data_IF_918622339208
#
_entry.id   IF_918622339208
#
_cell.length_a   1.000
_cell.length_b   1.000
_cell.length_c   1.000
_cell.angle_alpha   90.00
_cell.angle_beta   90.00
_cell.angle_gamma   90.00
#
_symmetry.space_group_name_H-M   'P 1'
#
loop_
_entity.id
_entity.type
_entity.pdbx_description
1 polymer ?
#
# COMPACT_ATOMS: atom_id res chain seq x y z
N UNK A 1 -11.57 -2.54 9.40
CA UNK A 1 -11.03 -2.88 8.74
C UNK A 1 -9.83 -3.53 10.29
N UNK A 2 -9.40 -5.29 9.69
CA UNK A 2 -8.35 -5.34 10.33
C UNK A 2 -7.12 -4.88 10.75
N UNK A 3 -6.16 -5.01 11.88
CA UNK A 3 -5.01 -4.41 11.93
C UNK A 3 -4.07 -5.54 12.44
N UNK A 4 -3.27 -6.09 11.62
CA UNK A 4 -1.95 -6.95 11.60
C UNK A 4 -0.47 -6.57 12.64
N UNK A 5 -0.31 -7.28 13.60
CA UNK A 5 1.39 -6.82 13.99
C UNK A 5 2.03 -7.74 13.81
N UNK A 6 3.41 -7.63 13.99
CA UNK A 6 4.57 -7.88 13.97
C UNK A 6 5.68 -7.46 15.06
N UNK A 7 6.05 -8.15 15.61
CA UNK A 7 7.32 -7.95 16.95
C UNK A 7 8.30 -8.54 16.84
N UNK A 8 9.21 -8.18 17.63
CA UNK A 8 10.95 -8.76 18.01
C UNK A 8 10.95 -8.15 19.43
N UNK A 9 12.36 -8.52 20.10
CA UNK A 9 12.80 -7.90 21.08
C UNK A 9 12.96 -6.55 21.00
N UNK A 10 13.52 -6.00 19.68
CA UNK A 10 13.97 -4.05 19.22
C UNK A 10 12.79 -3.79 18.85
N UNK A 11 12.22 -4.19 18.21
CA UNK A 11 10.98 -3.54 17.01
C UNK A 11 9.37 -3.45 17.01
N UNK A 12 8.16 -3.27 17.16
CA UNK A 12 7.13 -3.23 16.75
C UNK A 12 6.44 -2.44 15.40
N UNK A 13 5.91 -3.23 14.47
CA UNK A 13 5.43 -2.80 13.59
C UNK A 13 4.00 -3.62 13.39
N UNK A 14 2.96 -2.47 12.72
CA UNK A 14 1.33 -2.95 12.90
C UNK A 14 1.43 -2.38 11.14
N UNK A 15 -0.08 -2.84 10.31
CA UNK A 15 -0.01 -2.60 9.13
C UNK A 15 -1.85 -3.15 9.13
N UNK A 16 -2.19 -1.81 8.39
CA UNK A 16 -4.02 -2.07 7.99
C UNK A 16 -4.66 -2.93 6.82
N UNK A 17 -5.47 -3.46 7.04
CA UNK A 17 -5.91 -4.01 5.70
C UNK A 17 -6.30 -3.05 5.31
N UNK A 18 -6.81 -2.13 5.27
CA UNK A 18 -7.30 -0.39 4.57
C UNK A 18 -5.65 -0.09 3.67
N UNK A 19 -5.37 0.13 2.17
CA UNK A 19 -4.37 0.58 1.99
C UNK A 19 -3.18 -0.71 1.70
N UNK A 20 -3.28 -0.97 2.74
CA UNK A 20 -2.35 -2.36 3.31
C UNK A 20 -1.05 -0.70 3.66
N UNK A 21 -1.55 -0.04 4.73
CA UNK A 21 -0.96 1.21 5.62
C UNK A 21 -0.18 0.50 6.61
N UNK A 22 1.08 0.79 6.90
CA UNK A 22 1.80 1.00 8.12
C UNK A 22 1.65 1.99 9.03
N UNK A 23 0.69 1.23 10.20
CA UNK A 23 0.16 1.97 11.04
C UNK A 23 0.95 2.15 11.91
N UNK A 24 1.91 1.70 12.07
CA UNK A 24 3.14 2.10 13.39
C UNK A 24 4.34 1.06 13.21
N UNK A 25 5.56 1.91 13.51
CA UNK A 25 6.84 1.38 13.55
C UNK A 25 7.76 2.07 14.60
N UNK A 26 8.25 1.06 15.88
CA UNK A 26 8.76 1.87 17.05
C UNK A 26 9.67 1.15 16.91
N UNK A 27 10.89 1.34 17.38
CA UNK A 27 12.13 1.47 18.11
C UNK A 27 12.06 1.40 19.63
N UNK A 28 11.41 0.05 20.12
CA UNK A 28 11.27 -0.47 21.65
C UNK A 28 12.35 0.36 22.49
N UNK A 29 13.66 0.39 22.33
CA UNK A 29 14.47 0.93 23.29
C UNK A 29 14.34 2.45 23.55
N UNK A 30 13.98 3.03 21.98
CA UNK A 30 13.54 4.63 22.21
C UNK A 30 12.26 4.64 22.90
N UNK A 31 11.44 4.25 22.30
CA UNK A 31 10.02 4.48 22.10
C UNK A 31 9.64 4.91 21.14
N UNK A 32 10.36 5.33 20.53
CA UNK A 32 10.34 6.50 19.04
C UNK A 32 9.30 5.54 18.15
N UNK A 33 7.88 6.49 17.58
CA UNK A 33 7.04 6.14 16.01
C UNK A 33 7.73 6.41 15.42
N UNK A 34 7.82 5.72 14.31
CA UNK A 34 9.02 6.49 13.23
C UNK A 34 7.82 6.63 11.87
N UNK A 35 6.66 6.13 11.97
CA UNK A 35 5.64 6.84 11.16
C UNK A 35 4.76 7.75 11.56
N UNK A 36 4.90 8.37 10.28
CA UNK A 36 3.72 9.66 10.85
C UNK A 36 2.33 9.51 10.78
N UNK A 37 1.79 9.78 12.29
CA UNK A 37 -0.04 9.25 12.42
C UNK A 37 -1.24 9.85 11.95
N UNK A 38 -0.95 10.67 10.53
CA UNK A 38 -1.79 11.43 9.94
C UNK A 38 -2.53 12.13 10.87
N UNK A 39 -1.84 13.37 11.14
CA UNK A 39 -2.65 14.52 11.88
C UNK A 39 -3.43 15.19 10.68
N UNK A 40 -4.64 15.22 10.56
CA UNK A 40 -5.36 15.86 9.55
C UNK A 40 -4.83 17.72 9.48
N UNK A 41 -4.60 18.16 10.58
CA UNK A 41 -4.33 19.61 10.01
C UNK A 41 -3.20 19.92 9.10
N UNK A 42 -1.87 19.13 9.20
CA UNK A 42 -0.91 18.90 8.31
C UNK A 42 -1.27 17.92 7.29
N UNK A 43 -0.79 16.54 7.17
CA UNK A 43 -1.85 16.00 5.87
C UNK A 43 -2.42 14.68 6.52
N UNK A 44 -3.32 14.05 6.62
CA UNK A 44 -4.31 12.80 6.66
C UNK A 44 -4.30 11.58 6.33
N UNK A 45 -2.99 10.84 5.11
CA UNK A 45 -2.71 10.35 4.96
C UNK A 45 -0.89 9.90 5.60
N UNK A 46 -0.60 8.40 5.55
CA UNK A 46 0.42 8.10 6.09
C UNK A 46 1.11 7.33 4.91
N UNK A 47 1.45 6.51 4.88
CA UNK A 47 2.39 5.63 3.52
C UNK A 47 1.81 4.99 2.48
N UNK A 48 0.93 5.59 1.51
CA UNK A 48 -0.01 5.21 0.69
C UNK A 48 1.07 4.58 -0.48
N UNK A 49 0.34 3.15 -0.77
CA UNK A 49 1.06 2.31 -1.70
C UNK A 49 0.30 3.28 -3.02
N UNK A 50 1.27 3.63 -4.34
CA UNK A 50 0.70 4.42 -5.11
C UNK A 50 0.23 3.68 -6.46
N UNK A 51 -0.79 2.90 -6.49
CA UNK A 51 -0.66 1.72 -7.87
C UNK A 51 -2.06 2.19 -8.78
N UNK A 52 -2.72 2.20 -9.86
CA UNK A 52 -1.39 1.75 -10.91
C UNK A 52 -1.26 3.21 -11.28
N UNK A 53 -0.94 4.30 -10.90
CA UNK A 53 -0.42 5.25 -11.43
C UNK A 53 -0.05 6.17 -10.16
N UNK A 54 1.00 7.21 -10.71
CA UNK A 54 1.75 7.78 -9.28
C UNK A 54 0.94 9.23 -9.64
N UNK A 55 1.01 10.50 -9.61
CA UNK A 55 0.75 11.66 -9.48
C UNK A 55 -1.21 11.61 -9.83
N UNK A 56 -1.04 12.66 -10.84
CA UNK A 56 -2.44 12.59 -11.12
C UNK A 56 -2.53 13.36 -13.04
N UNK A 57 -3.61 13.14 -13.71
CA UNK A 57 -4.00 13.22 -14.74
C UNK A 57 -4.81 15.07 -14.24
N UNK A 58 -4.40 15.95 -15.36
CA UNK A 58 -5.59 17.24 -15.35
C UNK A 58 -6.71 17.43 -14.85
N UNK A 59 -7.28 15.93 -15.58
CA UNK A 59 -8.88 16.06 -15.78
C UNK A 59 -9.62 14.66 -15.19
N UNK A 60 -8.60 14.00 -14.43
CA UNK A 60 -8.87 12.65 -13.46
C UNK A 60 -9.23 11.85 -15.04
N UNK A 61 -8.86 11.91 -15.66
CA UNK A 61 -8.94 10.49 -17.06
C UNK A 61 -7.80 10.12 -17.49
N UNK A 62 -7.57 8.88 -17.99
CA UNK A 62 -6.53 8.20 -18.39
C UNK A 62 -7.49 7.36 -19.69
N UNK A 63 -6.30 7.51 -20.91
CA UNK A 63 -7.05 6.40 -21.83
C UNK A 63 -6.24 5.28 -22.02
N UNK A 64 -6.48 4.23 -22.06
CA UNK A 64 -6.28 2.98 -22.25
C UNK A 64 -6.99 2.24 -23.26
N UNK A 65 -5.94 1.61 -24.51
CA UNK A 65 -6.65 1.06 -25.72
C UNK A 65 -7.55 2.10 -26.78
N UNK A 66 -7.59 2.95 -26.51
CA UNK A 66 -8.78 4.03 -26.86
C UNK A 66 -9.74 4.25 -26.13
N UNK A 67 -10.06 3.81 -24.90
CA UNK A 67 -11.09 4.40 -24.55
C UNK A 67 -10.82 4.83 -22.59
N UNK A 68 -11.77 5.75 -22.49
CA UNK A 68 -11.75 6.66 -21.64
C UNK A 68 -12.15 5.83 -20.08
N UNK A 69 -11.23 6.37 -18.98
CA UNK A 69 -11.50 5.70 -17.72
C UNK A 69 -10.83 6.75 -16.75
N UNK A 70 -11.90 6.45 -15.63
CA UNK A 70 -11.66 7.64 -14.54
C UNK A 70 -10.64 7.31 -13.40
N UNK A 71 -9.52 8.34 -13.17
CA UNK A 71 -8.60 7.65 -12.23
C UNK A 71 -7.97 8.79 -10.85
N UNK A 72 -8.58 8.40 -9.97
CA UNK A 72 -8.06 9.55 -9.26
C UNK A 72 -6.80 9.50 -8.47
N UNK A 73 -6.17 11.03 -8.05
CA UNK A 73 -4.92 10.87 -7.73
C UNK A 73 -3.94 9.64 -7.34
N UNK A 74 -2.54 9.59 -7.69
CA UNK A 74 -2.12 8.10 -7.34
C UNK A 74 -2.84 6.96 -7.72
N UNK A 75 -4.31 6.51 -8.69
CA UNK A 75 -4.55 5.29 -8.13
C UNK A 75 -5.67 5.19 -7.12
N UNK A 76 -6.04 3.83 -7.22
CA UNK A 76 -6.61 3.35 -6.59
C UNK A 76 -6.08 2.77 -5.14
N UNK A 77 -5.37 2.22 -5.26
CA UNK A 77 -4.45 0.93 -3.70
C UNK A 77 -4.73 1.67 -2.50
N UNK A 78 -4.27 3.29 -2.59
CA UNK A 78 -4.74 3.65 -1.27
C UNK A 78 -5.99 3.57 -0.39
N UNK A 79 -6.62 3.36 -1.18
CA UNK A 79 -8.32 3.72 -0.74
C UNK A 79 -8.88 1.87 -0.73
N UNK A 80 -8.29 1.06 -1.83
CA UNK A 80 -8.66 -0.18 -1.15
C UNK A 80 -8.44 -0.92 -0.02
N UNK A 81 -9.04 -2.28 0.22
CA UNK A 81 -8.95 -3.28 1.45
C UNK A 81 -8.41 -4.12 0.69
N UNK A 82 -7.13 -4.75 1.39
CA UNK A 82 -6.47 -5.73 1.32
C UNK A 82 -6.49 -6.87 2.29
N UNK A 83 -6.61 -8.40 1.70
CA UNK A 83 -6.94 -9.60 2.15
C UNK A 83 -5.61 -9.63 2.83
N UNK A 84 -5.47 -10.27 4.40
CA UNK A 84 -3.90 -10.92 4.53
C UNK A 84 -3.78 -12.35 4.15
N UNK A 85 -3.46 -12.67 3.47
CA UNK A 85 -3.04 -14.13 3.22
C UNK A 85 -1.93 -14.71 4.18
N UNK A 86 -1.04 -14.37 4.94
CA UNK A 86 0.23 -14.82 5.82
C UNK A 86 0.19 -13.84 6.87
N UNK A 87 -0.11 -14.37 8.01
CA UNK A 87 0.58 -13.44 8.70
C UNK A 87 1.42 -14.23 10.33
N UNK A 88 1.99 -13.64 10.87
CA UNK A 88 3.48 -14.62 11.24
C UNK A 88 4.40 -13.79 13.10
N UNK A 89 4.73 -14.28 13.47
CA UNK A 89 5.22 -13.27 14.43
C UNK A 89 6.57 -11.90 14.04
N UNK A 90 6.63 -12.04 12.87
CA UNK A 90 7.53 -11.42 12.00
C UNK A 90 6.98 -11.18 10.75
N UNK A 91 6.30 -11.49 10.19
CA UNK A 91 5.88 -11.53 9.05
C UNK A 91 4.76 -11.22 8.37
N UNK A 92 3.94 -10.17 7.22
CA UNK A 92 2.99 -10.14 7.50
C UNK A 92 2.69 -10.11 5.45
N UNK A 93 2.00 -11.01 5.02
CA UNK A 93 1.33 -10.14 3.62
C UNK A 93 -0.07 -10.15 3.46
N UNK A 94 -0.37 -8.85 2.95
CA UNK A 94 -1.22 -8.32 2.15
C UNK A 94 -1.74 -8.79 0.36
N UNK A 95 -2.59 -8.86 0.49
CA UNK A 95 -3.18 -9.07 -1.59
C UNK A 95 -4.08 -8.10 -1.46
N UNK A 96 -4.11 -7.48 -2.50
CA UNK A 96 -5.43 -7.24 -3.60
C UNK A 96 -4.69 -7.67 -4.63
N UNK A 97 -6.12 -8.05 -5.03
CA UNK A 97 -7.12 -8.61 -6.93
C UNK A 97 -7.50 -7.51 -6.70
N UNK A 98 -7.81 -7.73 -8.68
CA UNK A 98 -8.94 -7.27 -8.79
C UNK A 98 -10.00 -7.57 -8.64
N UNK A 99 -11.12 -6.40 -8.70
CA UNK A 99 -12.81 -6.16 -8.31
C UNK A 99 -13.52 -5.73 -9.64
N UNK A 100 -14.64 -5.77 -9.26
CA UNK A 100 -15.57 -4.85 -10.53
C UNK A 100 -15.11 -3.22 -10.10
N UNK A 101 -15.13 -2.78 -9.20
CA UNK A 101 -14.47 -1.32 -8.56
C UNK A 101 -13.21 -1.25 -9.84
N UNK A 102 -12.52 -1.59 -9.62
CA UNK A 102 -11.23 -1.56 -10.04
C UNK A 102 -11.06 -1.72 -11.34
N UNK A 103 -11.47 -2.52 -12.13
CA UNK A 103 -12.18 -3.02 -13.19
C UNK A 103 -12.25 -1.55 -14.25
N UNK A 104 -13.33 -1.01 -13.18
CA UNK A 104 -13.83 0.10 -14.01
C UNK A 104 -12.87 1.00 -14.16
N UNK A 105 -11.94 1.07 -13.19
CA UNK A 105 -10.90 2.24 -13.39
C UNK A 105 -10.09 1.79 -14.54
N UNK A 106 -9.39 0.98 -13.90
CA UNK A 106 -8.33 -0.05 -14.51
C UNK A 106 -8.68 -1.32 -15.09
N UNK A 107 -8.34 -1.56 -16.89
CA UNK A 107 -9.32 -3.00 -17.22
C UNK A 107 -8.19 -3.83 -17.20
N UNK A 108 -7.50 -4.20 -16.38
CA UNK A 108 -6.95 -5.59 -16.33
C UNK A 108 -6.97 -6.37 -14.93
N UNK A 109 -6.78 -7.49 -15.41
CA UNK A 109 -6.98 -8.39 -14.27
C UNK A 109 -5.05 -8.25 -13.28
N UNK A 110 -4.86 -8.56 -11.96
CA UNK A 110 -3.86 -8.39 -11.12
C UNK A 110 -3.95 -8.97 -9.51
N UNK A 111 -2.50 -8.97 -9.69
CA UNK A 111 -2.58 -9.44 -7.85
C UNK A 111 -1.41 -8.47 -7.41
N UNK A 112 -1.58 -7.23 -6.68
CA UNK A 112 -0.54 -6.91 -5.70
C UNK A 112 -0.46 -7.57 -4.33
N UNK A 113 0.72 -8.29 -4.13
CA UNK A 113 1.33 -8.41 -2.84
C UNK A 113 2.54 -7.84 -2.13
N UNK A 114 2.13 -7.16 -1.06
CA UNK A 114 2.78 -6.54 -0.37
C UNK A 114 2.99 -7.51 1.15
N UNK A 115 4.79 -7.55 0.81
CA UNK A 115 4.78 -8.47 1.88
C UNK A 115 5.98 -7.56 3.07
N UNK A 116 5.78 -7.80 4.35
CA UNK A 116 6.29 -7.21 5.32
C UNK A 116 6.98 -8.30 6.33
N UNK A 117 8.74 -7.96 6.52
CA UNK A 117 9.19 -8.98 7.23
C UNK A 117 9.63 -8.01 8.30
N UNK A 118 9.31 -8.37 9.61
CA UNK A 118 10.55 -7.13 10.56
C UNK A 118 11.60 -8.18 10.81
N UNK A 119 12.68 -7.92 10.78
CA UNK A 119 14.12 -8.40 11.11
C UNK A 119 14.95 -7.37 12.03
N UNK A 120 14.95 -7.48 13.54
CA UNK A 120 15.43 -6.51 14.34
C UNK A 120 14.69 -4.72 14.30
N UNK A 121 15.85 -4.17 13.78
CA UNK A 121 15.01 -2.64 13.96
C UNK A 121 14.91 -2.31 12.13
N UNK A 122 14.37 -3.43 11.60
CA UNK A 122 14.21 -3.18 9.83
C UNK A 122 13.11 -3.99 9.37
N UNK A 123 12.15 -3.13 8.87
CA UNK A 123 11.31 -3.38 8.50
C UNK A 123 11.78 -3.60 6.92
N UNK A 124 11.57 -4.88 6.21
CA UNK A 124 11.30 -5.06 5.14
C UNK A 124 10.65 -5.59 4.26
N UNK A 125 10.09 -4.47 3.29
CA UNK A 125 9.17 -4.25 2.54
C UNK A 125 9.23 -4.61 0.86
N UNK A 126 8.45 -5.56 0.10
CA UNK A 126 8.70 -6.32 -0.75
C UNK A 126 7.39 -6.35 -1.52
N UNK A 127 7.10 -5.85 -2.97
CA UNK A 127 6.44 -5.59 -3.90
C UNK A 127 6.26 -6.14 -4.89
N UNK A 128 5.25 -7.24 -5.06
CA UNK A 128 4.95 -8.03 -6.25
C UNK A 128 3.63 -7.92 -6.75
N UNK A 129 3.89 -7.45 -8.14
CA UNK A 129 3.08 -7.27 -8.66
C UNK A 129 2.81 -8.00 -10.12
N UNK A 130 1.90 -8.32 -10.20
CA UNK A 130 1.85 -10.01 -11.40
C UNK A 130 0.54 -9.55 -12.19
N UNK A 131 0.63 -9.54 -13.42
CA UNK A 131 -0.77 -9.14 -14.53
C UNK A 131 -0.70 -10.66 -15.23
N UNK A 132 -2.11 -10.53 -14.14
CA UNK A 132 -3.18 -12.47 -14.68
C UNK A 132 -4.22 -11.78 -16.12
N UNK A 133 -3.54 -11.29 -17.18
CA UNK A 133 -3.91 -11.02 -18.33
C UNK A 133 -3.24 -12.04 -18.92
N UNK A 134 -3.95 -11.73 -20.85
CA UNK A 134 -3.16 -12.32 -21.62
C UNK A 134 -2.30 -10.71 -22.46
N UNK A 135 -2.24 -10.13 -22.06
CA UNK A 135 -2.41 -8.93 -22.46
C UNK A 135 -1.46 -8.32 -21.53
N UNK A 136 -0.65 -7.08 -22.17
CA UNK A 136 0.45 -6.07 -21.49
C UNK A 136 -0.39 -5.28 -20.76
N UNK A 137 0.36 -5.10 -19.32
CA UNK A 137 -0.06 -4.18 -18.50
C UNK A 137 0.55 -3.18 -18.02
N UNK A 138 0.13 -1.81 -18.37
CA UNK A 138 0.96 -0.84 -18.46
C UNK A 138 0.40 0.07 -16.80
N UNK A 139 1.19 -0.03 -15.85
CA UNK A 139 0.89 0.61 -14.71
C UNK A 139 2.30 1.47 -14.50
N UNK A 140 2.11 2.70 -13.61
CA UNK A 140 3.11 2.94 -12.25
C UNK A 140 3.11 2.97 -10.95
N UNK A 141 4.07 2.62 -10.67
CA UNK A 141 4.55 2.61 -9.01
C UNK A 141 5.06 3.01 -8.39
N UNK A 142 4.73 3.27 -7.14
CA UNK A 142 5.26 4.54 -6.69
C UNK A 142 4.81 4.40 -4.28
N UNK A 143 5.59 4.91 -3.79
CA UNK A 143 5.77 5.22 -2.22
C UNK A 143 5.37 6.23 -1.57
N UNK A 144 4.93 6.44 -1.06
CA UNK A 144 4.59 7.83 -0.11
C UNK A 144 5.07 7.55 0.90
N UNK A 145 5.51 6.96 2.20
CA UNK A 145 5.89 7.17 3.30
C UNK A 145 6.05 8.62 3.93
N UNK A 146 5.37 9.38 4.59
CA UNK A 146 6.30 10.02 5.77
C UNK A 146 6.10 9.71 6.87
N UNK A 147 7.25 9.90 7.22
CA UNK A 147 8.52 9.41 8.57
C UNK A 147 8.14 10.72 9.63
N UNK A 148 7.89 10.55 11.19
CA UNK A 148 8.17 11.57 12.14
C UNK A 148 10.00 11.88 12.06
N UNK A 149 10.21 13.11 12.46
CA UNK A 149 11.36 13.53 12.17
C UNK A 149 11.49 14.29 13.78
N UNK A 150 11.74 13.62 14.97
CA UNK A 150 12.33 13.45 16.10
C UNK A 150 13.38 14.17 16.51
#
# INVERSE_FOLDING_TARGET
>A
MAVFSMENDLAYAAVSEHASEITSFIDKSTGIEHMWQGDPAFWSGRNPTLFPMVGSTWNKEIWIDGKLYHMGNHGFTRNSDFTCVEHSENKIVMELKDSEETLAQYPFRFTLRIEYTLSGKTLNIHYSITNDNDRDMPFNFGLHPAFNCP
#
